data_IF_127580704291
#
_entry.id   IF_127580704291
#
_cell.length_a   1.000
_cell.length_b   1.000
_cell.length_c   1.000
_cell.angle_alpha   90.00
_cell.angle_beta   90.00
_cell.angle_gamma   90.00
#
_symmetry.space_group_name_H-M   'P 1'
#
loop_
_entity.id
_entity.type
_entity.pdbx_description
1 polymer ?
#
# COMPACT_ATOMS: atom_id res chain seq x y z
N UNK A 1 -0.42 17.43 4.18
CA UNK A 1 0.55 16.95 2.59
C UNK A 1 -0.50 16.31 1.55
N UNK A 2 -0.26 16.05 0.43
CA UNK A 2 -0.88 15.30 -0.23
C UNK A 2 -0.47 14.70 -1.06
N UNK A 3 -1.19 13.28 -0.69
CA UNK A 3 -1.63 11.88 -1.13
C UNK A 3 -1.50 11.82 -2.58
N UNK A 4 -0.71 11.55 -3.82
CA UNK A 4 -1.09 11.24 -5.12
C UNK A 4 -1.17 10.08 -5.31
N UNK A 5 -2.65 9.71 -5.63
CA UNK A 5 -2.84 8.18 -6.24
C UNK A 5 -3.07 8.01 -7.97
N UNK A 6 -2.33 7.60 -8.78
CA UNK A 6 -2.43 6.91 -10.57
C UNK A 6 -2.74 5.72 -10.43
N UNK A 7 -4.10 5.97 -10.67
CA UNK A 7 -4.73 4.18 -11.20
C UNK A 7 -5.57 4.77 -12.53
N UNK A 8 -5.95 3.55 -13.40
CA UNK A 8 -6.08 3.85 -14.78
C UNK A 8 -6.40 4.62 -15.71
N UNK A 9 -5.38 5.35 -15.64
CA UNK A 9 -4.94 7.05 -16.28
C UNK A 9 -5.73 8.37 -15.38
N UNK A 10 -6.30 7.52 -14.42
CA UNK A 10 -6.94 8.99 -13.56
C UNK A 10 -5.87 9.33 -12.53
N UNK A 11 -5.37 10.76 -11.63
CA UNK A 11 -4.64 10.91 -10.91
C UNK A 11 -5.72 11.46 -10.04
N UNK A 12 -5.69 10.74 -8.70
CA UNK A 12 -6.45 11.55 -6.90
C UNK A 12 -5.60 12.17 -6.26
N UNK A 13 -6.05 13.29 -5.52
CA UNK A 13 -4.96 14.50 -5.16
C UNK A 13 -6.14 13.97 -3.64
N UNK A 14 -5.13 13.57 -2.31
CA UNK A 14 -5.86 13.43 -0.82
C UNK A 14 -5.17 14.47 -0.18
N UNK A 15 -5.56 14.94 0.65
CA UNK A 15 -5.19 16.22 2.03
C UNK A 15 -5.07 15.37 2.93
N UNK A 16 -4.12 14.28 3.31
CA UNK A 16 -4.06 13.42 4.41
C UNK A 16 -2.57 13.68 5.03
N UNK A 17 -2.50 12.94 6.44
CA UNK A 17 -1.42 12.62 6.86
C UNK A 17 -1.12 11.03 6.54
N UNK A 18 -2.21 10.84 6.76
CA UNK A 18 -2.18 9.25 7.17
C UNK A 18 -3.38 8.45 6.16
N UNK A 19 -2.99 7.16 5.64
CA UNK A 19 -4.15 6.56 4.99
C UNK A 19 -3.59 4.72 5.72
N UNK A 20 -4.76 4.44 4.99
CA UNK A 20 -4.74 2.57 5.50
C UNK A 20 -5.05 2.61 4.24
N UNK A 21 -4.05 0.77 3.31
CA UNK A 21 -4.18 0.06 2.78
C UNK A 21 -4.69 -1.55 3.09
N UNK A 22 -5.74 -2.23 2.34
CA UNK A 22 -5.98 -3.46 2.67
C UNK A 22 -6.26 -3.94 1.44
N UNK A 23 -6.23 -5.59 1.44
CA UNK A 23 -6.44 -6.36 0.71
C UNK A 23 -6.31 -7.65 1.39
N UNK A 24 -6.93 -8.56 0.43
CA UNK A 24 -6.95 -10.21 0.34
C UNK A 24 -6.07 -10.94 0.08
N UNK A 25 -5.06 -11.93 0.41
CA UNK A 25 -4.21 -12.82 0.41
C UNK A 25 -4.68 -13.77 -1.17
N UNK A 26 -4.21 -13.92 -1.81
CA UNK A 26 -5.04 -14.73 -3.08
C UNK A 26 -4.69 -16.21 -2.88
N UNK A 27 -4.08 -16.56 -1.64
CA UNK A 27 -3.67 -17.89 -1.40
C UNK A 27 -4.46 -18.34 -0.37
N UNK A 28 -4.31 -17.29 0.59
CA UNK A 28 -4.83 -17.92 2.37
C UNK A 28 -6.41 -17.35 2.63
N UNK A 29 -6.58 -16.41 1.67
CA UNK A 29 -7.73 -15.46 1.65
C UNK A 29 -7.83 -14.58 3.29
N UNK A 30 -6.99 -14.63 3.68
CA UNK A 30 -6.38 -13.83 5.22
C UNK A 30 -6.13 -12.36 4.16
N UNK A 31 -6.62 -11.56 5.52
CA UNK A 31 -6.40 -9.41 5.53
C UNK A 31 -5.31 -9.27 5.70
N UNK A 32 -4.63 -8.93 4.47
CA UNK A 32 -3.89 -8.07 5.13
C UNK A 32 -3.49 -6.66 4.89
N UNK A 33 -3.75 -5.60 6.30
CA UNK A 33 -3.93 -4.65 6.48
C UNK A 33 -2.38 -3.26 6.66
N UNK A 34 -2.64 -2.19 6.62
CA UNK A 34 -1.22 -1.25 6.47
C UNK A 34 -1.91 0.19 6.63
N UNK A 35 -0.98 0.34 7.77
CA UNK A 35 -1.43 2.03 7.97
C UNK A 35 0.02 2.16 7.37
N UNK A 36 -0.44 3.41 6.68
CA UNK A 36 1.18 4.38 6.45
C UNK A 36 0.97 6.00 6.57
N UNK A 37 1.87 6.75 6.64
CA UNK A 37 2.37 8.00 6.88
C UNK A 37 2.82 8.72 6.08
N UNK A 38 2.03 10.04 5.78
CA UNK A 38 3.12 10.94 4.83
C UNK A 38 3.84 12.06 5.60
N UNK A 39 5.81 12.11 5.11
CA UNK A 39 6.77 12.60 5.59
C UNK A 39 7.09 13.09 4.48
N UNK A 40 7.73 14.30 4.63
CA UNK A 40 8.70 15.02 3.53
C UNK A 40 9.62 13.45 2.50
N UNK A 41 10.07 12.86 3.04
CA UNK A 41 10.75 11.78 2.85
C UNK A 41 9.94 10.86 2.25
N UNK A 42 8.58 11.44 2.04
CA UNK A 42 8.19 9.96 1.07
C UNK A 42 6.74 9.60 1.67
N UNK A 43 6.38 8.21 1.70
CA UNK A 43 5.64 7.50 1.98
C UNK A 43 6.59 6.26 3.03
N UNK A 44 5.97 5.86 4.71
CA UNK A 44 6.42 5.21 5.45
C UNK A 44 5.10 4.61 6.46
N UNK A 45 5.33 2.79 6.21
CA UNK A 45 4.75 2.28 6.86
C UNK A 45 4.48 2.31 8.29
N UNK A 46 4.07 2.49 8.90
CA UNK A 46 3.78 2.22 11.03
C UNK A 46 3.38 1.18 11.58
N UNK A 47 2.41 0.41 10.98
CA UNK A 47 1.34 -0.28 11.17
C UNK A 47 1.33 -1.37 10.36
N UNK A 48 1.24 -2.57 10.79
CA UNK A 48 0.98 -3.80 9.80
C UNK A 48 0.22 -5.07 10.58
N UNK A 49 -1.16 -5.60 9.70
CA UNK A 49 -1.79 -6.54 10.40
C UNK A 49 -2.52 -7.28 9.32
N UNK A 50 -2.46 -8.92 9.74
CA UNK A 50 -2.32 -9.56 9.26
C UNK A 50 -3.04 -10.56 9.58
N UNK A 51 -4.41 -10.90 9.12
CA UNK A 51 -5.31 -12.15 9.32
C UNK A 51 -5.07 -13.15 8.78
N UNK A 52 -5.11 -14.55 9.51
CA UNK A 52 -5.33 -15.59 8.75
C UNK A 52 -3.56 -16.49 9.34
N UNK A 53 -3.61 -17.84 8.80
CA UNK A 53 -2.35 -18.29 8.78
C UNK A 53 -2.36 -19.52 7.35
N UNK A 54 -1.36 -19.13 7.61
CA UNK A 54 -0.72 -20.06 6.23
C UNK A 54 0.66 -20.10 5.31
N UNK A 55 0.43 -20.76 4.36
CA UNK A 55 2.13 -20.54 3.73
C UNK A 55 2.61 -19.26 3.20
N UNK A 56 3.70 -18.83 3.36
CA UNK A 56 3.78 -17.17 2.95
C UNK A 56 3.35 -16.03 3.64
N UNK A 57 2.60 -16.28 4.85
CA UNK A 57 1.95 -15.67 6.15
C UNK A 57 2.25 -15.59 7.37
N UNK A 58 3.93 -16.23 7.52
CA UNK A 58 4.21 -16.14 9.02
C UNK A 58 4.65 -14.54 9.31
N UNK A 59 4.14 -14.38 10.56
CA UNK A 59 4.21 -12.63 11.04
C UNK A 59 6.05 -12.85 11.28
N UNK A 60 6.50 -11.89 11.03
CA UNK A 60 8.00 -11.58 11.47
C UNK A 60 8.33 -11.09 13.23
N UNK A 61 9.38 -11.42 13.31
CA UNK A 61 9.75 -11.60 14.76
C UNK A 61 9.35 -10.57 15.59
N UNK A 62 9.08 -10.69 16.57
CA UNK A 62 8.43 -9.90 17.22
C UNK A 62 6.93 -8.96 17.33
N UNK A 63 6.21 -9.77 15.89
CA UNK A 63 5.10 -9.48 16.34
C UNK A 63 4.22 -10.50 17.35
N UNK A 64 3.07 -9.56 17.36
CA UNK A 64 1.95 -9.76 18.43
C UNK A 64 0.45 -10.14 18.33
N UNK A 65 -0.12 -11.29 18.12
CA UNK A 65 -0.86 -11.86 18.06
C UNK A 65 -2.52 -10.95 19.11
N UNK A 66 -3.18 -9.88 18.31
CA UNK A 66 -4.07 -9.63 18.94
C UNK A 66 -5.44 -9.53 18.07
N UNK A 67 -6.58 -10.03 18.92
CA UNK A 67 -7.68 -10.58 18.25
C UNK A 67 -8.36 -10.76 16.83
N UNK A 68 -6.54 -12.02 17.23
CA UNK A 68 -6.47 -13.05 15.64
C UNK A 68 -6.02 -12.25 14.55
N UNK A 69 -5.47 -11.05 14.57
CA UNK A 69 -4.59 -10.49 13.86
C UNK A 69 -2.95 -10.29 14.54
N UNK A 70 -2.17 -10.63 13.55
CA UNK A 70 -0.53 -10.27 14.06
C UNK A 70 -0.44 -8.60 13.41
N UNK A 71 0.17 -8.02 14.37
CA UNK A 71 0.17 -6.62 14.78
C UNK A 71 1.71 -6.65 14.81
N UNK A 72 2.49 -5.78 13.55
CA UNK A 72 3.58 -5.62 13.87
C UNK A 72 4.23 -4.28 13.10
N UNK A 73 5.57 -3.53 13.70
CA UNK A 73 5.68 -2.48 12.47
C UNK A 73 6.59 -2.84 11.69
N UNK A 74 6.45 -2.70 10.53
CA UNK A 74 7.13 -2.91 8.87
C UNK A 74 8.69 -2.04 9.06
N UNK A 75 9.97 -2.92 9.02
CA UNK A 75 10.92 -2.41 9.17
C UNK A 75 11.05 -2.14 7.73
N UNK A 76 10.94 -0.47 7.07
CA UNK A 76 10.62 -0.26 6.15
C UNK A 76 10.89 1.14 5.80
N UNK A 77 12.29 1.81 5.53
CA UNK A 77 12.45 2.86 5.33
C UNK A 77 11.00 4.19 4.77
N UNK A 78 11.30 5.16 4.91
CA UNK A 78 10.21 5.98 3.69
C UNK A 78 10.57 5.76 2.45
N UNK A 79 9.23 5.58 1.61
CA UNK A 79 9.38 5.34 0.01
C UNK A 79 8.85 6.79 -0.62
N UNK A 80 9.43 6.82 -1.49
CA UNK A 80 9.64 7.93 -3.08
C UNK A 80 7.94 7.34 -3.47
N UNK A 81 8.04 6.82 -4.00
CA UNK A 81 6.26 5.51 -4.42
C UNK A 81 6.15 4.39 -3.80
N UNK A 82 4.95 3.91 -3.69
CA UNK A 82 4.64 2.91 -3.52
C UNK A 82 3.89 2.52 -4.78
N UNK A 83 4.04 0.97 -5.11
CA UNK A 83 3.53 0.75 -6.55
C UNK A 83 2.58 -0.90 -6.14
N UNK A 84 1.46 -0.65 -6.30
CA UNK A 84 0.50 -1.71 -5.87
C UNK A 84 0.54 -2.35 -7.42
N UNK A 85 0.34 -3.88 -7.78
CA UNK A 85 0.68 -4.34 -8.95
C UNK A 85 -1.32 -4.78 -8.58
N UNK A 86 -1.83 -4.68 -10.18
CA UNK A 86 -3.36 -4.87 -10.44
C UNK A 86 -2.88 -6.11 -11.51
N UNK A 87 -2.76 -6.60 -10.73
CA UNK A 87 -2.28 -8.27 -11.71
C UNK A 87 -4.05 -8.92 -11.75
N UNK A 88 -4.75 -8.83 -11.48
CA UNK A 88 -6.54 -9.39 -11.21
C UNK A 88 -6.32 -10.57 -10.37
N UNK A 89 -5.21 -10.86 -10.02
CA UNK A 89 -5.17 -12.39 -9.28
C UNK A 89 -5.87 -11.97 -7.45
N UNK A 90 -5.79 -11.05 -6.89
CA UNK A 90 -6.22 -10.91 -5.70
C UNK A 90 -7.93 -10.41 -6.33
N UNK A 91 -8.64 -10.74 -5.40
CA UNK A 91 -10.34 -10.73 -5.26
C UNK A 91 -10.46 -9.06 -4.68
N UNK A 92 -11.22 -8.33 -5.48
CA UNK A 92 -11.64 -7.02 -5.36
C UNK A 92 -10.85 -5.99 -5.60
N UNK A 93 -8.92 -6.61 -5.81
CA UNK A 93 -8.30 -5.59 -5.52
C UNK A 93 -7.63 -4.98 -4.28
N UNK A 94 -7.17 -3.44 -4.31
CA UNK A 94 -6.55 -2.84 -3.19
C UNK A 94 -7.81 -1.59 -2.60
N UNK A 95 -7.68 -1.61 -1.20
CA UNK A 95 -8.56 -0.57 -0.92
C UNK A 95 -7.92 0.31 0.01
N UNK A 96 -7.87 1.23 -0.18
CA UNK A 96 -7.02 2.65 -0.07
C UNK A 96 -8.06 3.56 0.93
N UNK A 97 -8.52 3.69 1.82
CA UNK A 97 -8.66 4.65 2.98
C UNK A 97 -8.82 5.22 3.53
N UNK A 98 -9.02 7.01 3.41
CA UNK A 98 -8.32 8.04 4.30
C UNK A 98 -8.89 9.16 4.93
N UNK A 99 -9.43 9.40 5.39
CA UNK A 99 -10.46 9.94 6.59
C UNK A 99 -12.23 9.87 6.10
N UNK A 100 -12.05 8.46 6.75
CA UNK A 100 -13.40 7.97 6.65
C UNK A 100 -13.95 7.53 4.70
N UNK A 101 -13.26 7.54 4.07
CA UNK A 101 -13.39 7.53 2.56
C UNK A 101 -12.69 6.44 2.11
N UNK A 102 -13.23 5.57 1.19
CA UNK A 102 -12.95 4.56 0.93
C UNK A 102 -12.40 3.92 -0.42
N UNK A 103 -11.06 3.88 -1.04
CA UNK A 103 -11.48 3.63 -2.53
C UNK A 103 -10.55 2.24 -2.80
N UNK A 104 -11.47 1.92 -3.52
CA UNK A 104 -10.98 0.65 -4.76
C UNK A 104 -10.21 0.98 -6.02
N UNK A 105 -9.50 0.55 -5.81
CA UNK A 105 -7.72 0.27 -6.77
C UNK A 105 -7.45 -1.03 -7.27
N UNK A 106 -7.35 -0.74 -8.43
CA UNK A 106 -6.20 -1.84 -9.08
C UNK A 106 -7.45 -3.23 -9.13
N UNK A 107 -8.34 -3.09 -9.49
CA UNK A 107 -9.47 -4.18 -9.64
C UNK A 107 -9.68 -5.17 -10.40
N UNK A 108 -9.44 -4.28 -11.66
CA UNK A 108 -8.96 -5.04 -13.17
C UNK A 108 -7.46 -4.74 -13.38
N UNK A 109 -7.06 -6.12 -14.08
CA UNK A 109 -5.53 -6.17 -14.74
C UNK A 109 -4.95 -5.02 -15.23
N UNK A 110 -4.33 -4.71 -15.01
CA UNK A 110 -3.71 -2.87 -15.81
C UNK A 110 -2.12 -2.59 -15.02
N UNK A 111 -1.91 -1.89 -15.47
CA UNK A 111 -0.51 -0.96 -14.69
C UNK A 111 -1.16 -0.71 -13.82
N UNK A 112 0.36 -0.46 -12.88
CA UNK A 112 0.39 -0.74 -11.27
C UNK A 112 -0.21 0.44 -10.86
N UNK A 113 -1.19 0.86 -9.46
CA UNK A 113 -1.50 1.69 -8.91
C UNK A 113 -0.12 2.80 -8.52
N UNK A 114 0.14 3.28 -8.68
CA UNK A 114 1.17 4.74 -8.05
C UNK A 114 0.76 5.34 -6.99
N UNK A 115 0.91 4.98 -5.49
CA UNK A 115 1.03 6.51 -4.24
C UNK A 115 1.96 7.24 -4.74
N UNK A 116 2.35 8.26 -4.55
CA UNK A 116 3.30 9.20 -4.16
C UNK A 116 2.90 10.42 -3.19
N UNK A 117 3.77 11.33 -2.65
CA UNK A 117 3.47 12.27 -1.81
C UNK A 117 4.33 13.59 -3.06
N UNK A 118 3.51 14.75 -2.69
CA UNK A 118 3.74 15.80 -3.31
C UNK A 118 3.39 16.82 -3.20
N UNK A 119 3.82 17.95 -3.31
CA UNK A 119 2.84 19.54 -3.19
C UNK A 119 1.97 19.41 -4.23
N UNK A 120 1.59 18.56 -5.42
CA UNK A 120 0.77 18.71 -6.15
C UNK A 120 1.30 17.31 -7.08
N UNK A 121 0.25 17.14 -7.30
CA UNK A 121 -0.57 15.36 -8.39
C UNK A 121 0.08 15.69 -9.53
N UNK A 122 0.72 16.38 -10.10
CA UNK A 122 0.92 16.76 -11.31
C UNK A 122 1.79 15.79 -12.21
N UNK A 123 1.29 14.57 -13.06
CA UNK A 123 1.97 13.80 -13.51
C UNK A 123 3.43 13.94 -13.93
N UNK A 124 3.62 15.15 -14.55
CA UNK A 124 5.12 15.84 -15.21
C UNK A 124 5.66 15.54 -14.10
N UNK A 125 5.43 16.25 -12.86
CA UNK A 125 6.46 16.35 -11.70
C UNK A 125 7.12 15.16 -10.78
N UNK A 126 6.57 13.61 -11.58
CA UNK A 126 6.76 12.24 -11.15
C UNK A 126 7.85 11.86 -11.75
N UNK A 127 9.45 11.43 -11.33
CA UNK A 127 10.15 11.22 -12.06
C UNK A 127 9.87 9.83 -11.29
N UNK A 128 10.07 8.74 -12.77
CA UNK A 128 10.05 7.76 -12.39
C UNK A 128 11.69 6.97 -11.67
N UNK A 129 11.93 6.42 -10.79
CA UNK A 129 13.18 5.98 -10.27
C UNK A 129 13.76 4.69 -11.35
N UNK A 130 14.58 5.14 -11.04
CA UNK A 130 14.95 3.55 -12.32
C UNK A 130 14.41 2.60 -11.87
N UNK A 131 14.63 0.98 -12.62
CA UNK A 131 14.01 -0.28 -12.26
C UNK A 131 14.74 -0.90 -11.48
N UNK A 132 16.23 -0.49 -11.15
CA UNK A 132 16.87 -0.99 -10.43
C UNK A 132 16.87 -1.32 -8.59
N UNK A 133 15.50 -0.78 -8.17
CA UNK A 133 15.46 -0.17 -7.11
C UNK A 133 14.33 -0.85 -6.38
N UNK A 134 13.29 -2.02 -7.00
CA UNK A 134 12.15 -2.23 -6.73
C UNK A 134 12.01 -2.65 -5.22
N UNK A 135 10.98 -2.01 -4.50
CA UNK A 135 11.49 -2.14 -3.02
C UNK A 135 11.40 -3.75 -2.68
N UNK A 136 12.17 -4.60 -1.87
CA UNK A 136 11.38 -5.63 -1.48
C UNK A 136 9.99 -5.78 -0.80
N UNK A 137 9.36 -6.65 -0.91
CA UNK A 137 8.55 -7.01 0.16
C UNK A 137 7.23 -6.38 -0.07
N UNK A 138 6.50 -5.62 1.27
CA UNK A 138 5.24 -5.23 1.06
C UNK A 138 4.55 -4.64 -0.44
N UNK A 139 5.63 -4.60 -1.48
CA UNK A 139 5.24 -3.59 -3.18
C UNK A 139 4.39 -4.41 -3.54
N UNK A 140 4.94 -5.34 -3.59
CA UNK A 140 4.59 -6.62 -4.99
C UNK A 140 3.82 -7.84 -4.79
N UNK A 141 2.36 -7.46 -3.68
CA UNK A 141 2.00 -8.24 -3.39
C UNK A 141 0.57 -8.56 -4.14
#
# INVERSE_FOLDING_TARGET
MTLCIAAGGLVLALAVETFTLHWTHSVTRGIWWERWELSADGLRPVEARITGSGAGMEPPEGAILINGAWSYIPDLPPQHQVLLAASGATAGGWTLCARGICHDLGTDPGPPVRLWQAASCDPGTFVEPRPAAAPRGLLLR
#
